data_IF_310342590168
#
_entry.id   IF_310342590168
#
_cell.length_a   1.000
_cell.length_b   1.000
_cell.length_c   1.000
_cell.angle_alpha   90.00
_cell.angle_beta   90.00
_cell.angle_gamma   90.00
#
_symmetry.space_group_name_H-M   'P 1'
#
loop_
_entity.id
_entity.type
_entity.pdbx_description
1 polymer ?
#
# COMPACT_ATOMS: atom_id res chain seq x y z
N UNK A 1 14.85 -33.33 -10.98
CA UNK A 1 14.13 -32.69 -12.08
C UNK A 1 13.99 -31.57 -11.66
N UNK A 2 14.41 -30.82 -13.03
CA UNK A 2 14.61 -29.30 -13.10
C UNK A 2 13.62 -28.95 -13.46
N UNK A 3 13.14 -28.18 -13.34
CA UNK A 3 11.57 -27.34 -13.56
C UNK A 3 12.15 -25.65 -14.15
N UNK A 4 12.21 -25.86 -16.14
CA UNK A 4 12.11 -24.94 -16.48
C UNK A 4 10.87 -23.66 -16.62
N UNK A 5 11.29 -22.42 -16.48
CA UNK A 5 10.01 -21.47 -16.84
C UNK A 5 10.12 -20.73 -18.08
N UNK A 6 9.33 -20.56 -18.99
CA UNK A 6 9.29 -20.00 -20.37
C UNK A 6 9.75 -18.12 -20.03
N UNK A 7 10.64 -17.91 -21.51
CA UNK A 7 11.74 -17.09 -21.42
C UNK A 7 10.31 -15.67 -20.57
N UNK A 8 9.65 -15.35 -20.99
CA UNK A 8 8.71 -14.30 -20.41
C UNK A 8 7.94 -14.65 -19.39
N UNK A 9 8.20 -15.65 -18.54
CA UNK A 9 8.25 -15.56 -16.85
C UNK A 9 8.63 -14.28 -16.55
N UNK A 10 7.47 -13.57 -15.86
CA UNK A 10 7.40 -12.55 -14.97
C UNK A 10 7.48 -13.10 -13.58
N UNK A 11 8.98 -12.72 -12.72
CA UNK A 11 9.43 -13.03 -11.95
C UNK A 11 8.80 -11.32 -10.88
N UNK A 12 7.85 -11.72 -10.09
CA UNK A 12 7.01 -10.94 -8.77
C UNK A 12 7.35 -10.66 -7.37
N UNK A 13 7.12 -9.54 -7.14
CA UNK A 13 7.24 -9.36 -5.22
C UNK A 13 6.10 -8.48 -5.03
N UNK A 14 5.13 -9.11 -3.89
CA UNK A 14 4.11 -7.79 -3.16
C UNK A 14 4.72 -7.62 -2.08
N UNK A 15 4.13 -6.54 -1.94
CA UNK A 15 3.92 -5.60 -0.63
C UNK A 15 2.42 -4.47 -0.37
N UNK A 16 2.08 -4.25 0.82
CA UNK A 16 1.34 -3.33 1.16
C UNK A 16 1.32 -2.43 1.95
N UNK A 17 1.02 -1.17 1.79
CA UNK A 17 1.04 -0.17 2.79
C UNK A 17 1.43 -0.01 4.09
N UNK A 18 0.64 -0.33 4.54
CA UNK A 18 0.47 -0.53 6.22
C UNK A 18 1.56 -1.42 6.76
N UNK A 19 2.38 -2.75 5.65
CA UNK A 19 3.35 -3.59 5.78
C UNK A 19 4.70 -3.30 5.87
N UNK A 20 4.49 -2.02 4.69
CA UNK A 20 5.89 -1.16 3.91
C UNK A 20 6.23 0.05 4.86
N UNK A 21 5.40 0.50 4.42
CA UNK A 21 5.73 2.40 4.31
C UNK A 21 6.25 2.68 5.86
N UNK A 22 5.53 2.44 7.21
CA UNK A 22 5.02 2.70 8.27
C UNK A 22 4.18 4.30 7.98
N UNK A 23 4.02 4.81 9.57
CA UNK A 23 3.18 5.80 9.66
C UNK A 23 3.44 7.28 9.30
N UNK A 24 4.48 7.26 8.71
CA UNK A 24 5.28 8.79 8.45
C UNK A 24 4.43 9.45 7.79
N UNK A 25 4.33 10.61 7.96
CA UNK A 25 3.53 11.63 7.16
C UNK A 25 1.94 11.29 6.49
N UNK A 26 1.12 10.35 7.31
CA UNK A 26 0.04 9.91 7.48
C UNK A 26 -0.92 10.86 7.42
N UNK A 27 -1.98 11.51 7.15
CA UNK A 27 -3.03 12.74 7.09
C UNK A 27 -3.62 11.95 8.24
N UNK A 28 -3.87 10.28 8.33
CA UNK A 28 -5.17 9.61 9.05
C UNK A 28 -4.60 8.51 9.44
N UNK A 29 -4.92 7.46 10.62
CA UNK A 29 -5.02 6.64 10.97
C UNK A 29 -5.54 5.49 9.66
N UNK A 30 -5.24 4.16 9.35
CA UNK A 30 -5.76 3.24 8.90
C UNK A 30 -6.53 2.54 10.41
N UNK A 31 -6.99 1.48 10.01
CA UNK A 31 -7.64 0.48 10.68
C UNK A 31 -6.68 -0.38 11.81
N UNK A 32 -5.58 -0.85 11.13
CA UNK A 32 -3.98 -0.93 11.48
C UNK A 32 -3.55 0.03 12.33
N UNK A 33 -3.50 1.20 12.42
CA UNK A 33 -2.67 1.62 12.88
C UNK A 33 -3.28 2.26 14.07
N UNK A 34 -4.69 2.28 14.11
CA UNK A 34 -6.11 1.90 15.58
C UNK A 34 -5.96 1.20 16.43
N UNK A 35 -5.87 -0.06 15.64
CA UNK A 35 -6.25 -1.75 16.33
C UNK A 35 -5.01 -1.29 17.20
N UNK A 36 -3.32 -1.30 16.42
CA UNK A 36 -2.31 -1.28 16.93
C UNK A 36 -2.30 -0.05 18.27
N UNK A 37 -2.31 1.17 17.86
CA UNK A 37 -2.46 1.86 18.83
C UNK A 37 -3.14 2.02 20.38
N UNK A 38 -4.60 1.37 20.31
CA UNK A 38 -5.40 1.01 21.11
C UNK A 38 -4.72 -0.52 21.88
N UNK A 39 -4.81 -1.20 21.11
CA UNK A 39 -4.03 -3.02 21.49
C UNK A 39 -2.72 -3.25 21.11
N UNK A 40 -1.63 -2.72 22.01
CA UNK A 40 -0.23 -3.30 21.15
C UNK A 40 0.02 -4.24 21.65
N UNK A 41 -0.61 -4.82 22.24
CA UNK A 41 -0.81 -6.41 23.61
C UNK A 41 -1.27 -7.41 21.96
N UNK A 42 -1.90 -6.91 21.13
CA UNK A 42 -2.38 -8.32 20.33
C UNK A 42 -1.35 -8.55 18.75
N UNK A 43 -0.21 -7.91 18.96
CA UNK A 43 0.70 -7.40 17.83
C UNK A 43 1.90 -8.26 18.27
N UNK A 44 2.79 -9.42 17.56
CA UNK A 44 3.92 -9.53 17.96
C UNK A 44 5.35 -8.31 18.67
N UNK A 45 5.52 -8.95 20.15
CA UNK A 45 6.31 -8.23 21.01
C UNK A 45 5.96 -6.56 21.03
N UNK A 46 4.56 -6.48 20.62
CA UNK A 46 4.04 -5.15 20.83
C UNK A 46 4.73 -4.10 19.44
N UNK A 47 5.05 -5.14 18.01
CA UNK A 47 6.03 -4.48 16.93
C UNK A 47 4.87 -3.94 16.10
N UNK A 48 4.35 -2.73 15.69
CA UNK A 48 3.51 -2.23 14.75
C UNK A 48 3.71 -1.96 13.55
N UNK A 49 2.52 -1.37 13.03
CA UNK A 49 2.66 -0.73 11.62
C UNK A 49 3.50 1.05 11.58
N UNK A 50 3.85 1.56 12.73
CA UNK A 50 4.63 2.90 12.86
C UNK A 50 6.04 2.67 11.86
N UNK A 51 6.52 2.14 11.98
CA UNK A 51 7.94 2.37 11.01
C UNK A 51 7.97 1.25 9.81
N UNK A 52 7.23 -0.24 10.02
CA UNK A 52 7.43 -1.20 9.30
C UNK A 52 8.47 -1.70 8.92
N UNK A 53 8.91 -1.53 7.53
CA UNK A 53 9.93 -2.26 6.68
C UNK A 53 10.55 -0.66 6.82
N UNK A 54 10.29 0.26 6.84
CA UNK A 54 10.23 1.99 6.77
C UNK A 54 10.75 2.20 4.86
N UNK A 55 10.04 1.56 4.30
CA UNK A 55 9.67 2.04 3.33
C UNK A 55 9.63 3.22 2.18
N UNK A 56 8.71 3.87 3.28
CA UNK A 56 8.51 5.26 2.82
C UNK A 56 10.14 5.83 3.12
N UNK A 57 10.58 5.73 4.07
CA UNK A 57 11.88 6.73 3.80
C UNK A 57 13.03 5.78 2.64
N UNK A 58 12.90 4.65 2.59
CA UNK A 58 14.10 3.63 2.10
C UNK A 58 13.74 3.41 0.62
N UNK A 59 12.94 3.22 0.36
CA UNK A 59 11.89 2.79 -0.88
C UNK A 59 12.87 2.69 -2.02
N UNK A 60 14.02 3.61 -2.51
CA UNK A 60 15.00 3.63 -3.42
C UNK A 60 15.94 2.60 -3.30
N UNK A 61 16.20 2.73 -1.74
CA UNK A 61 17.31 1.21 -1.76
C UNK A 61 16.43 0.16 -1.84
N UNK A 62 15.78 -0.14 -1.21
CA UNK A 62 14.29 -1.39 -1.04
C UNK A 62 13.99 -1.90 -2.77
N UNK A 63 13.76 -1.46 -3.59
CA UNK A 63 13.66 -1.25 -4.98
C UNK A 63 15.15 -1.49 -5.56
N UNK A 64 16.23 -1.08 -5.52
CA UNK A 64 17.08 -1.16 -6.18
C UNK A 64 17.52 -2.82 -5.76
N UNK A 65 17.39 -3.11 -4.30
CA UNK A 65 17.66 -4.63 -3.59
C UNK A 65 16.82 -5.23 -4.40
N UNK A 66 15.36 -4.76 -4.48
CA UNK A 66 14.55 -6.22 -5.25
C UNK A 66 15.10 -6.22 -7.03
N UNK A 67 15.56 -5.09 -7.32
CA UNK A 67 16.16 -5.63 -9.14
C UNK A 67 17.09 -5.99 -8.52
N UNK A 68 18.46 -6.09 -7.74
CA UNK A 68 19.26 -6.83 -7.85
C UNK A 68 19.24 -8.63 -7.59
N UNK A 69 18.22 -8.60 -7.05
CA UNK A 69 17.42 -10.34 -6.69
C UNK A 69 16.46 -10.32 -7.68
N UNK A 70 16.44 -9.70 -9.17
CA UNK A 70 15.70 -10.34 -10.28
C UNK A 70 13.99 -9.83 -10.14
N UNK A 71 13.91 -8.75 -9.68
CA UNK A 71 12.24 -9.33 -8.92
C UNK A 71 11.91 -7.56 -10.38
N UNK A 72 11.35 -8.31 -11.72
CA UNK A 72 10.90 -7.88 -12.46
C UNK A 72 9.45 -6.87 -12.33
N UNK A 73 8.16 -7.25 -11.73
CA UNK A 73 7.28 -7.01 -11.16
C UNK A 73 7.02 -6.71 -9.54
N UNK A 74 6.46 -5.83 -9.38
CA UNK A 74 6.07 -5.24 -7.71
C UNK A 74 4.78 -5.06 -7.57
N UNK A 75 4.10 -5.72 -6.71
CA UNK A 75 2.47 -5.43 -6.08
C UNK A 75 2.61 -4.51 -5.38
N UNK A 76 2.07 -3.47 -5.11
CA UNK A 76 2.03 -2.22 -3.68
C UNK A 76 0.30 -1.66 -4.01
N UNK A 77 0.36 -1.09 -2.69
CA UNK A 77 -0.77 -0.44 -2.56
C UNK A 77 -0.76 0.80 -2.44
N UNK A 78 -1.83 1.82 -2.65
CA UNK A 78 -1.87 3.50 -2.14
C UNK A 78 -2.62 3.17 -1.08
N UNK A 79 -2.01 3.88 -0.04
CA UNK A 79 -2.74 4.23 1.25
C UNK A 79 -3.46 5.35 1.37
N UNK A 80 -4.61 5.22 0.87
CA UNK A 80 -5.27 6.55 1.40
C UNK A 80 -5.37 7.52 2.36
N UNK A 81 -4.76 6.98 3.61
CA UNK A 81 -4.81 8.11 4.67
C UNK A 81 -3.26 8.59 4.79
N UNK A 82 -2.60 8.05 3.50
CA UNK A 82 -1.83 9.07 3.16
C UNK A 82 -1.59 10.07 1.92
N UNK A 83 -2.96 9.34 0.82
CA UNK A 83 -2.65 9.99 -0.39
C UNK A 83 -4.28 11.17 -0.25
N UNK A 84 -5.09 11.06 0.74
CA UNK A 84 -6.10 11.74 0.96
C UNK A 84 -5.98 12.77 2.25
N UNK A 85 -6.33 14.28 2.01
CA UNK A 85 -6.25 14.98 2.66
C UNK A 85 -7.58 15.57 3.55
N UNK A 86 -8.21 15.20 2.67
CA UNK A 86 -9.76 15.15 3.34
C UNK A 86 -10.34 13.96 2.91
N UNK A 87 -11.21 13.31 3.66
CA UNK A 87 -11.96 12.07 3.28
C UNK A 87 -12.99 12.42 2.62
N UNK A 88 -13.79 13.29 3.21
CA UNK A 88 -15.28 13.89 2.90
C UNK A 88 -15.46 13.76 1.52
N UNK A 89 -14.75 15.24 1.23
CA UNK A 89 -14.64 16.01 -0.77
C UNK A 89 -13.58 14.63 -1.37
N UNK A 90 -12.26 13.79 -0.76
CA UNK A 90 -11.57 13.26 -2.06
C UNK A 90 -10.57 13.73 -2.16
N UNK A 91 -9.98 15.03 -1.51
CA UNK A 91 -8.98 16.03 -1.83
C UNK A 91 -7.98 15.50 -1.24
N UNK A 92 -6.82 15.46 -2.44
CA UNK A 92 -5.47 14.84 -2.71
C UNK A 92 -4.87 15.60 -1.72
N UNK A 93 -3.69 14.83 -0.86
CA UNK A 93 -2.56 15.47 -0.12
C UNK A 93 -1.75 15.48 -1.13
N UNK A 94 -1.22 16.88 -1.34
CA UNK A 94 0.03 16.68 -2.63
C UNK A 94 1.23 16.11 -2.10
N UNK A 95 1.68 16.14 -0.96
CA UNK A 95 2.96 15.21 -0.67
C UNK A 95 2.72 13.83 -0.70
N UNK A 96 1.48 13.48 0.08
CA UNK A 96 1.20 12.14 -0.54
C UNK A 96 1.63 11.43 -1.83
N UNK A 97 0.83 12.39 -2.49
CA UNK A 97 0.72 12.22 -4.02
C UNK A 97 2.46 12.44 -4.73
N UNK A 98 2.74 12.78 -4.33
CA UNK A 98 4.27 13.37 -4.70
C UNK A 98 5.37 12.33 -4.16
N UNK A 99 4.96 11.80 -2.94
CA UNK A 99 5.78 10.19 -2.37
C UNK A 99 5.34 8.77 -3.60
N UNK A 100 4.32 8.78 -3.40
CA UNK A 100 4.06 7.61 -4.82
C UNK A 100 4.15 8.31 -6.31
N UNK A 101 4.59 8.99 -7.13
CA UNK A 101 5.00 9.61 -7.78
C UNK A 101 6.66 8.94 -8.18
N UNK A 102 7.13 9.56 -6.83
CA UNK A 102 8.72 9.26 -6.69
C UNK A 102 8.83 7.91 -6.88
N UNK A 103 8.26 6.84 -6.01
CA UNK A 103 7.92 5.08 -5.74
C UNK A 103 8.20 4.65 -7.20
N UNK A 104 6.36 5.11 -7.82
CA UNK A 104 6.68 4.62 -9.45
C UNK A 104 7.60 5.28 -10.19
N UNK A 105 8.19 6.56 -10.20
CA UNK A 105 8.99 6.92 -11.01
C UNK A 105 10.70 6.33 -10.90
N UNK A 106 11.02 5.80 -9.69
CA UNK A 106 12.23 5.33 -9.07
C UNK A 106 11.64 3.33 -9.56
N UNK A 107 10.90 2.67 -9.68
CA UNK A 107 10.26 0.91 -10.31
C UNK A 107 10.26 1.38 -11.80
N UNK A 108 9.80 2.42 -12.46
CA UNK A 108 10.58 2.49 -13.98
C UNK A 108 11.68 2.83 -14.26
N UNK A 109 12.28 3.48 -13.66
CA UNK A 109 13.58 3.61 -13.96
C UNK A 109 14.72 2.08 -14.00
N UNK A 110 14.22 1.26 -12.68
CA UNK A 110 14.64 0.36 -12.63
C UNK A 110 14.55 -0.96 -13.05
N UNK A 111 13.34 -0.80 -14.30
CA UNK A 111 12.70 -1.37 -15.11
C UNK A 111 11.66 -2.54 -14.14
N UNK A 112 11.29 -2.28 -13.06
CA UNK A 112 10.17 -2.84 -12.47
C UNK A 112 8.98 -2.32 -12.86
N UNK A 113 7.97 -3.33 -12.95
CA UNK A 113 6.50 -2.74 -13.32
C UNK A 113 5.57 -2.89 -12.21
N UNK A 114 5.30 -1.52 -11.92
CA UNK A 114 4.14 -1.45 -10.82
C UNK A 114 3.14 -2.26 -11.37
N UNK A 115 2.23 -3.15 -10.27
CA UNK A 115 0.64 -3.35 -9.99
C UNK A 115 0.33 -2.79 -8.92
N UNK A 116 -0.40 -1.49 -9.01
CA UNK A 116 -1.06 -0.90 -7.80
C UNK A 116 -2.88 -1.28 -7.60
N UNK A 117 -2.67 -1.67 -6.57
CA UNK A 117 -3.94 -1.98 -5.54
C UNK A 117 -4.25 -0.30 -5.11
N UNK A 118 -5.37 0.18 -5.61
CA UNK A 118 -6.27 1.33 -4.94
C UNK A 118 -6.14 1.41 -3.78
N UNK A 119 -6.39 0.10 -3.36
CA UNK A 119 -7.36 -0.29 -2.11
C UNK A 119 -7.18 -1.49 -1.64
N UNK A 120 -6.26 -1.73 -0.40
CA UNK A 120 -5.97 -3.10 -0.11
C UNK A 120 -6.97 -3.46 1.18
N UNK A 121 -6.16 -3.72 2.75
CA UNK A 121 -7.35 -3.65 3.76
C UNK A 121 -7.10 -2.98 4.56
N UNK A 122 -6.46 -1.47 4.11
CA UNK A 122 -5.84 -0.70 4.95
C UNK A 122 -7.11 0.85 5.11
N UNK A 123 -8.38 0.51 4.86
CA UNK A 123 -9.41 1.68 5.17
C UNK A 123 -8.86 2.47 6.23
N UNK A 124 -9.24 3.35 6.01
CA UNK A 124 -8.82 5.36 6.72
C UNK A 124 -10.72 4.59 8.28
N UNK A 125 -9.45 5.19 9.36
CA UNK A 125 -10.76 4.75 10.60
C UNK A 125 -12.23 5.52 10.24
N UNK A 126 -12.02 6.79 10.01
CA UNK A 126 -13.37 7.71 9.83
C UNK A 126 -14.23 6.46 8.97
N UNK A 127 -13.39 5.98 8.00
CA UNK A 127 -14.43 5.49 6.75
C UNK A 127 -14.73 4.11 7.28
N UNK A 128 -14.63 3.91 8.57
CA UNK A 128 -15.06 2.13 9.39
C UNK A 128 -16.31 2.24 9.20
N UNK A 129 -17.19 3.11 9.64
CA UNK A 129 -18.50 3.37 9.83
C UNK A 129 -19.28 3.71 8.92
N UNK A 130 -18.60 4.16 7.68
CA UNK A 130 -18.82 4.12 6.53
C UNK A 130 -19.16 2.01 5.89
N UNK A 131 -20.14 1.45 5.31
CA UNK A 131 -20.15 0.01 5.01
C UNK A 131 -19.55 0.31 3.54
N UNK A 132 -18.32 -0.69 3.22
CA UNK A 132 -17.99 -0.95 1.85
C UNK A 132 -18.86 -0.62 0.77
N UNK A 133 -19.89 -1.29 1.38
CA UNK A 133 -20.93 -2.08 0.36
C UNK A 133 -22.00 -0.54 -0.14
N UNK A 134 -21.50 0.52 0.72
CA UNK A 134 -22.40 1.77 0.55
C UNK A 134 -21.35 2.70 -0.34
N UNK A 135 -20.17 2.24 0.00
CA UNK A 135 -19.49 2.99 -0.84
C UNK A 135 -18.96 2.45 -2.27
N UNK A 136 -19.01 1.29 -2.17
CA UNK A 136 -18.54 0.45 -3.52
C UNK A 136 -19.12 -0.06 -4.75
N UNK A 137 -20.64 -0.29 -3.81
CA UNK A 137 -22.07 -0.81 -4.88
C UNK A 137 -23.04 0.29 -5.14
N UNK A 138 -22.31 1.33 -5.95
CA UNK A 138 -23.91 2.24 -6.93
C UNK A 138 -24.59 1.67 -7.56
N UNK A 139 -24.08 0.53 -8.20
CA UNK A 139 -24.74 -0.85 -9.40
C UNK A 139 -25.41 -1.49 -8.86
N UNK A 140 -25.29 -2.33 -7.99
CA UNK A 140 -26.28 -3.31 -7.48
C UNK A 140 -27.11 -3.10 -8.08
N UNK A 141 -27.52 -3.52 -9.77
CA UNK A 141 -29.09 -4.26 -9.98
C UNK A 141 -29.63 -4.94 -9.13
N UNK A 142 -30.93 -4.31 -8.50
CA UNK A 142 -31.68 -5.01 -8.24
C UNK A 142 -32.54 -5.78 -9.43
N UNK A 143 -32.31 -7.33 -9.41
CA UNK A 143 -32.62 -8.00 -10.44
C UNK A 143 -34.18 -7.93 -10.41
N UNK A 144 -34.83 -8.25 -10.95
CA UNK A 144 -36.09 -8.03 -11.36
C UNK A 144 -36.63 -9.75 -10.34
#
# INVERSE_FOLDING_TARGET
MTIQFDADFVWGAATSGPQAEGTFHKKHENIFDYHYHTRPQDFYHNVGPDVASNFYNDYENDLALLKQAGVQALRISIQWTRLIDDLESGTVDPVGADYYRRVFKTMHQLGITPYVNLHHFDLPVTLQHLSLIHISEPTRRRGI
#
